data_IF_375283719241
#
_entry.id   IF_375283719241
#
_cell.length_a   1.000
_cell.length_b   1.000
_cell.length_c   1.000
_cell.angle_alpha   90.00
_cell.angle_beta   90.00
_cell.angle_gamma   90.00
#
_symmetry.space_group_name_H-M   'P 1'
#
loop_
_entity.id
_entity.type
_entity.pdbx_description
1 polymer ?
#
# COMPACT_ATOMS: atom_id res chain seq x y z
N UNK A 1 -45.10 27.80 48.75
CA UNK A 1 -44.31 28.63 47.37
C UNK A 1 -43.16 27.76 47.63
N UNK A 2 -43.01 26.83 46.87
CA UNK A 2 -42.44 25.57 47.13
C UNK A 2 -41.50 25.35 45.60
N UNK A 3 -40.39 25.75 45.72
CA UNK A 3 -39.58 26.06 44.72
C UNK A 3 -39.47 24.37 44.08
N UNK A 4 -39.52 24.86 42.88
CA UNK A 4 -39.11 23.56 41.50
C UNK A 4 -37.30 23.28 41.50
N UNK A 5 -36.50 23.52 42.50
CA UNK A 5 -35.27 23.06 42.83
C UNK A 5 -34.85 21.92 41.98
N UNK A 6 -35.75 20.75 41.55
CA UNK A 6 -35.38 19.42 41.18
C UNK A 6 -35.52 19.60 39.53
N UNK A 7 -35.67 19.96 38.88
CA UNK A 7 -35.87 20.44 37.22
C UNK A 7 -34.29 20.80 36.75
N UNK A 8 -34.23 21.94 37.97
CA UNK A 8 -32.65 22.62 37.26
C UNK A 8 -31.29 21.83 37.49
N UNK A 9 -31.56 21.20 38.30
CA UNK A 9 -30.34 20.17 38.81
C UNK A 9 -30.15 19.16 37.33
N UNK A 10 -31.05 18.66 37.21
CA UNK A 10 -31.15 17.23 36.21
C UNK A 10 -30.52 17.26 34.66
N UNK A 11 -31.12 18.48 34.10
CA UNK A 11 -30.78 19.37 32.62
C UNK A 11 -28.85 18.89 32.87
N UNK A 12 -28.01 19.78 33.60
CA UNK A 12 -26.79 20.07 33.54
C UNK A 12 -26.67 18.24 33.34
N UNK A 13 -26.67 17.45 34.58
CA UNK A 13 -26.16 15.79 34.94
C UNK A 13 -26.38 15.20 33.38
N UNK A 14 -27.57 15.42 32.39
CA UNK A 14 -27.74 14.44 31.30
C UNK A 14 -26.91 14.99 30.26
N UNK A 15 -26.93 16.57 30.31
CA UNK A 15 -25.60 16.92 29.42
C UNK A 15 -24.21 16.88 29.54
N UNK A 16 -23.87 16.70 30.69
CA UNK A 16 -22.65 16.08 31.03
C UNK A 16 -22.44 14.71 30.75
N UNK A 17 -23.30 13.84 30.97
CA UNK A 17 -23.20 12.46 30.88
C UNK A 17 -22.90 12.55 29.28
N UNK A 18 -24.15 13.00 28.34
CA UNK A 18 -24.10 13.09 27.02
C UNK A 18 -22.84 13.40 26.15
N UNK A 19 -22.35 14.80 26.94
CA UNK A 19 -21.16 15.26 26.38
C UNK A 19 -19.87 14.22 26.72
N UNK A 20 -19.55 14.01 28.06
CA UNK A 20 -18.30 12.77 28.37
C UNK A 20 -18.32 11.48 27.70
N UNK A 21 -19.73 10.94 27.47
CA UNK A 21 -19.98 9.70 26.10
C UNK A 21 -19.66 10.29 24.77
N UNK A 22 -19.95 11.23 24.35
CA UNK A 22 -19.60 11.99 23.23
C UNK A 22 -17.93 11.80 22.95
N UNK A 23 -17.12 12.50 23.94
CA UNK A 23 -15.92 12.49 24.09
C UNK A 23 -14.98 11.18 24.14
N UNK A 24 -15.74 10.32 25.02
CA UNK A 24 -15.26 9.09 25.20
C UNK A 24 -15.49 8.07 23.86
N UNK A 25 -16.33 8.33 22.71
CA UNK A 25 -16.41 7.50 21.77
C UNK A 25 -15.67 8.17 20.31
N UNK A 26 -15.20 9.45 20.45
CA UNK A 26 -14.44 10.15 20.12
C UNK A 26 -12.93 9.80 20.05
N UNK A 27 -12.54 9.61 20.99
CA UNK A 27 -11.22 9.35 21.68
C UNK A 27 -10.98 7.60 21.42
N UNK A 28 -12.51 7.16 21.57
CA UNK A 28 -12.20 5.65 20.99
C UNK A 28 -11.92 5.06 19.72
N UNK A 29 -12.59 6.02 19.12
CA UNK A 29 -12.67 5.92 17.54
C UNK A 29 -11.40 6.26 16.83
N UNK A 30 -11.01 7.18 16.84
CA UNK A 30 -9.31 7.80 16.85
C UNK A 30 -8.80 6.64 16.98
N UNK A 31 -8.42 6.19 18.33
CA UNK A 31 -7.79 4.79 18.77
C UNK A 31 -7.37 3.31 17.56
N UNK A 32 -8.99 3.37 17.15
CA UNK A 32 -8.94 2.41 16.66
C UNK A 32 -8.91 2.42 15.27
N UNK A 33 -8.91 3.58 14.75
CA UNK A 33 -8.41 4.58 13.38
C UNK A 33 -7.07 4.38 13.33
N UNK A 34 -6.08 4.79 14.32
CA UNK A 34 -4.54 4.75 14.24
C UNK A 34 -4.49 3.46 14.11
N UNK A 35 -4.86 2.45 15.13
CA UNK A 35 -4.50 0.88 14.81
C UNK A 35 -5.15 0.48 13.62
N UNK A 36 -6.32 0.51 13.10
CA UNK A 36 -6.21 0.08 11.87
C UNK A 36 -5.64 0.56 10.60
N UNK A 37 -5.35 1.54 10.64
CA UNK A 37 -3.75 2.64 9.59
C UNK A 37 -3.11 1.63 9.70
N UNK A 38 -2.42 1.53 10.99
CA UNK A 38 -1.09 0.96 11.45
C UNK A 38 -0.70 -0.38 10.31
N UNK A 39 -2.22 -1.31 11.41
CA UNK A 39 -2.47 -2.67 10.94
C UNK A 39 -2.17 -2.81 9.30
N UNK A 40 -3.34 -2.49 8.83
CA UNK A 40 -3.32 -2.35 7.30
C UNK A 40 -2.28 -2.05 6.15
N UNK A 41 -1.68 -0.65 6.90
CA UNK A 41 -0.33 -0.32 5.99
C UNK A 41 1.02 -1.15 6.20
N UNK A 42 1.07 -1.83 7.82
CA UNK A 42 2.08 -3.07 8.02
C UNK A 42 1.46 -4.47 6.86
N UNK A 43 -0.01 -4.20 6.85
CA UNK A 43 -0.39 -6.67 6.37
C UNK A 43 0.27 -5.40 4.69
N UNK A 44 -0.30 -4.48 4.32
CA UNK A 44 -0.48 -4.30 2.48
C UNK A 44 1.24 -4.45 2.04
N UNK A 45 2.13 -4.09 3.28
CA UNK A 45 3.30 -3.60 2.73
C UNK A 45 4.00 -5.26 2.88
N UNK A 46 3.58 -6.00 4.04
CA UNK A 46 4.35 -7.31 3.75
C UNK A 46 3.41 -8.28 2.59
N UNK A 47 2.34 -8.22 1.85
CA UNK A 47 1.54 -8.55 0.74
C UNK A 47 2.70 -8.33 -0.34
N UNK A 48 2.53 -7.00 -0.38
CA UNK A 48 3.62 -6.31 -1.63
C UNK A 48 4.76 -6.80 -1.66
N UNK A 49 5.43 -7.41 -0.32
CA UNK A 49 7.15 -7.63 -0.47
C UNK A 49 6.88 -9.12 -0.91
N UNK A 50 5.70 -10.00 -0.43
CA UNK A 50 6.02 -11.22 -0.74
C UNK A 50 5.42 -11.44 -2.40
N UNK A 51 4.78 -10.77 -2.63
CA UNK A 51 4.28 -10.80 -4.36
C UNK A 51 5.58 -10.61 -5.06
N UNK A 52 6.20 -9.36 -5.13
CA UNK A 52 7.23 -8.94 -5.56
C UNK A 52 8.49 -10.23 -5.72
N UNK A 53 8.73 -10.30 -4.34
CA UNK A 53 9.61 -11.36 -3.88
C UNK A 53 9.16 -13.13 -4.91
N UNK A 54 7.91 -13.17 -5.29
CA UNK A 54 7.56 -14.45 -5.70
C UNK A 54 7.47 -13.68 -7.43
N UNK A 55 7.67 -12.76 -7.86
CA UNK A 55 7.54 -12.13 -9.63
C UNK A 55 9.12 -12.41 -9.33
N UNK A 56 9.95 -11.98 -8.41
CA UNK A 56 11.80 -12.12 -8.92
C UNK A 56 12.22 -13.61 -9.15
N UNK A 57 11.48 -13.98 -8.47
CA UNK A 57 11.88 -15.53 -8.04
C UNK A 57 11.35 -16.40 -8.96
N UNK A 58 10.24 -15.63 -9.55
CA UNK A 58 9.80 -16.79 -11.02
C UNK A 58 10.92 -16.10 -11.84
N UNK A 59 11.30 -15.00 -11.98
CA UNK A 59 11.55 -14.32 -13.45
C UNK A 59 13.49 -15.10 -13.48
N UNK A 60 13.87 -15.32 -12.01
CA UNK A 60 15.11 -16.14 -11.73
C UNK A 60 14.43 -17.61 -12.60
N UNK A 61 14.19 -18.22 -11.82
CA UNK A 61 13.97 -19.75 -12.06
C UNK A 61 13.45 -19.91 -13.53
N UNK A 62 13.21 -19.04 -14.15
CA UNK A 62 12.87 -19.23 -15.87
C UNK A 62 14.06 -18.05 -16.63
N UNK A 63 14.72 -17.77 -16.37
CA UNK A 63 15.91 -17.08 -17.46
C UNK A 63 16.77 -18.16 -17.43
N UNK A 64 17.23 -17.95 -18.56
CA UNK A 64 18.73 -18.59 -18.80
C UNK A 64 19.60 -17.61 -18.52
N UNK A 65 20.20 -17.33 -17.39
CA UNK A 65 21.08 -16.30 -17.02
C UNK A 65 22.42 -16.85 -17.82
N UNK A 66 22.79 -17.81 -18.52
CA UNK A 66 24.03 -17.95 -19.28
C UNK A 66 23.93 -17.07 -19.99
N UNK A 67 22.82 -17.49 -20.77
CA UNK A 67 22.60 -17.36 -22.30
C UNK A 67 22.19 -15.26 -22.26
N UNK A 68 21.84 -15.46 -20.92
CA UNK A 68 21.81 -13.50 -21.05
C UNK A 68 22.91 -12.75 -20.72
N UNK A 69 23.62 -14.12 -19.83
CA UNK A 69 25.06 -13.03 -19.97
C UNK A 69 25.95 -13.08 -21.08
N UNK A 70 25.84 -13.84 -22.27
CA UNK A 70 25.86 -14.17 -23.53
C UNK A 70 25.61 -12.89 -24.29
N UNK A 71 24.34 -12.68 -24.12
CA UNK A 71 23.49 -11.60 -24.86
C UNK A 71 23.85 -9.91 -24.39
N UNK A 72 23.91 -10.08 -23.02
CA UNK A 72 25.31 -8.87 -22.68
C UNK A 72 25.95 -8.63 -23.31
N UNK A 73 27.12 -9.50 -23.16
CA UNK A 73 28.29 -9.86 -23.58
C UNK A 73 28.61 -8.77 -25.36
N UNK A 74 27.75 -9.91 -25.60
CA UNK A 74 27.42 -9.48 -27.19
C UNK A 74 26.53 -7.68 -28.08
N UNK A 75 26.18 -7.57 -26.92
CA UNK A 75 25.09 -6.87 -27.40
C UNK A 75 23.68 -7.35 -28.52
N UNK A 76 23.37 -9.21 -28.70
CA UNK A 76 23.25 -9.37 -29.31
C UNK A 76 22.13 -10.24 -28.42
N UNK A 77 20.64 -9.98 -29.39
CA UNK A 77 19.44 -11.25 -28.95
C UNK A 77 19.57 -12.47 -29.26
N UNK A 78 18.97 -13.34 -28.47
CA UNK A 78 18.89 -14.85 -28.92
C UNK A 78 17.47 -15.48 -28.78
N UNK A 79 17.05 -16.40 -29.03
CA UNK A 79 15.79 -16.93 -29.11
C UNK A 79 15.38 -17.29 -27.68
N UNK A 80 16.30 -17.39 -26.75
CA UNK A 80 16.09 -17.56 -25.30
C UNK A 80 15.44 -16.17 -24.87
N UNK A 81 16.46 -14.93 -25.08
CA UNK A 81 16.22 -13.43 -25.00
C UNK A 81 14.71 -12.94 -25.13
N UNK A 82 14.36 -13.56 -26.54
CA UNK A 82 13.25 -13.23 -26.84
C UNK A 82 12.29 -14.18 -25.76
N UNK A 83 12.31 -15.19 -25.76
CA UNK A 83 11.31 -15.92 -25.37
C UNK A 83 11.33 -14.99 -23.37
N UNK A 84 12.32 -14.45 -22.78
CA UNK A 84 12.16 -13.26 -21.66
C UNK A 84 11.71 -12.57 -21.78
N UNK A 85 11.61 -11.60 -22.80
CA UNK A 85 11.17 -10.34 -23.09
C UNK A 85 9.23 -10.52 -23.02
N UNK A 86 9.12 -11.85 -23.96
CA UNK A 86 7.98 -11.72 -23.82
C UNK A 86 7.63 -12.32 -22.89
N UNK A 87 7.85 -13.19 -22.12
CA UNK A 87 7.44 -13.51 -20.47
C UNK A 87 7.67 -12.61 -19.28
N UNK A 88 8.26 -11.42 -19.77
CA UNK A 88 8.30 -9.92 -19.12
C UNK A 88 6.88 -8.96 -19.22
N UNK A 89 6.67 -8.96 -20.96
CA UNK A 89 5.73 -8.24 -21.04
C UNK A 89 4.31 -8.92 -20.31
N UNK A 90 4.26 -10.31 -20.12
CA UNK A 90 3.17 -10.90 -20.45
C UNK A 90 2.84 -10.47 -18.66
N UNK A 91 3.92 -10.66 -18.04
CA UNK A 91 3.97 -10.09 -16.27
C UNK A 91 3.64 -9.12 -15.92
N UNK A 92 4.13 -8.20 -16.66
CA UNK A 92 3.79 -6.56 -16.47
C UNK A 92 2.34 -6.24 -16.35
N UNK A 93 1.30 -7.13 -17.46
CA UNK A 93 0.35 -6.64 -17.61
C UNK A 93 -0.68 -7.97 -16.54
N UNK A 94 -0.34 -9.09 -16.29
CA UNK A 94 -1.01 -10.18 -15.63
C UNK A 94 -0.91 -9.36 -14.11
N UNK A 95 0.13 -9.36 -13.74
CA UNK A 95 0.62 -8.73 -12.19
C UNK A 95 0.20 -7.11 -12.16
N UNK A 96 -0.46 -6.46 -13.09
CA UNK A 96 -0.74 -4.82 -12.91
C UNK A 96 0.18 -3.81 -12.18
N UNK A 97 1.62 -4.32 -12.92
CA UNK A 97 3.16 -4.06 -12.09
C UNK A 97 2.99 -2.45 -13.29
N UNK A 98 3.65 -1.66 -12.24
CA UNK A 98 4.30 -0.42 -13.17
C UNK A 98 5.15 -0.51 -14.00
N UNK A 99 6.21 -1.07 -13.07
CA UNK A 99 7.53 -1.43 -14.60
C UNK A 99 8.19 -3.04 -14.03
N UNK A 100 8.66 -3.41 -14.95
CA UNK A 100 9.52 -4.61 -14.77
C UNK A 100 10.70 -4.82 -15.72
N UNK A 101 11.45 -5.25 -15.13
CA UNK A 101 13.43 -4.66 -15.89
C UNK A 101 13.87 -5.73 -15.16
N UNK A 102 14.82 -6.10 -15.94
CA UNK A 102 16.38 -5.98 -15.91
C UNK A 102 17.51 -5.75 -16.24
N UNK A 103 18.34 -4.87 -15.38
CA UNK A 103 19.37 -3.73 -16.34
C UNK A 103 19.97 -4.01 -15.21
N UNK A 104 21.05 -3.12 -15.15
CA UNK A 104 22.81 -3.03 -14.52
C UNK A 104 23.20 -1.61 -14.35
N UNK A 105 23.24 -0.90 -13.16
CA UNK A 105 23.21 0.20 -12.53
C UNK A 105 24.79 0.26 -12.65
N UNK A 106 25.03 1.20 -13.70
CA UNK A 106 26.36 1.83 -13.95
C UNK A 106 26.69 2.67 -13.14
N UNK A 107 27.59 3.62 -13.32
CA UNK A 107 28.39 4.71 -12.59
C UNK A 107 27.67 5.87 -12.98
N UNK A 108 27.12 6.34 -14.14
CA UNK A 108 26.17 7.82 -14.83
C UNK A 108 24.91 7.07 -15.53
N UNK A 109 25.24 6.19 -15.43
CA UNK A 109 24.00 5.54 -16.26
C UNK A 109 23.44 4.15 -15.84
N UNK A 110 21.73 4.24 -15.98
CA UNK A 110 21.53 2.86 -16.02
C UNK A 110 21.15 2.03 -17.36
N UNK A 111 21.86 0.59 -17.40
CA UNK A 111 22.05 0.23 -18.61
C UNK A 111 20.83 -1.09 -18.99
N UNK A 112 19.67 -0.62 -19.85
CA UNK A 112 18.89 -2.00 -20.33
C UNK A 112 19.35 -3.18 -20.53
N UNK A 113 18.88 -4.01 -19.88
CA UNK A 113 19.16 -5.27 -20.16
C UNK A 113 17.92 -5.85 -20.94
N UNK A 114 16.60 -6.02 -19.92
CA UNK A 114 15.50 -6.39 -20.61
C UNK A 114 14.43 -5.97 -19.78
N UNK A 115 13.55 -5.03 -20.35
CA UNK A 115 12.63 -4.50 -19.44
C UNK A 115 11.01 -4.68 -20.54
N UNK A 116 10.21 -4.76 -19.56
CA UNK A 116 9.07 -5.36 -20.45
C UNK A 116 8.49 -3.90 -20.43
N UNK A 117 7.45 -4.23 -22.00
CA UNK A 117 6.59 -3.21 -22.60
C UNK A 117 5.17 -3.79 -22.39
N UNK A 118 4.14 -3.18 -21.69
CA UNK A 118 2.83 -2.97 -21.07
C UNK A 118 1.79 -2.91 -22.82
N UNK A 119 0.69 -3.85 -22.50
CA UNK A 119 -0.24 -3.20 -23.72
C UNK A 119 -0.42 -2.50 -23.73
N UNK A 120 -0.33 -1.50 -22.91
CA UNK A 120 -1.17 -0.15 -22.97
C UNK A 120 -0.10 0.53 -23.85
N UNK A 121 1.26 0.64 -23.24
CA UNK A 121 2.81 0.80 -24.23
C UNK A 121 2.65 0.36 -25.70
N UNK A 122 2.27 -0.80 -25.93
CA UNK A 122 2.14 -1.09 -27.34
C UNK A 122 1.40 -0.60 -27.99
N UNK A 123 0.16 -0.15 -27.02
CA UNK A 123 -1.07 0.25 -28.20
C UNK A 123 -0.62 1.13 -28.45
N UNK A 124 -0.12 2.73 -28.02
CA UNK A 124 0.40 3.84 -27.63
C UNK A 124 1.40 3.61 -29.08
N UNK A 125 2.12 2.70 -29.18
CA UNK A 125 2.97 2.34 -30.16
C UNK A 125 4.38 2.51 -30.57
N UNK A 126 4.27 2.47 -28.29
CA UNK A 126 5.49 2.16 -27.84
C UNK A 126 6.22 0.73 -28.31
N UNK A 127 7.62 0.65 -28.27
CA UNK A 127 8.33 -0.88 -28.36
C UNK A 127 9.42 -1.51 -27.43
N UNK A 128 9.57 -2.58 -27.37
CA UNK A 128 10.58 -2.99 -26.31
C UNK A 128 11.86 -2.31 -26.25
N UNK A 129 12.61 -2.14 -25.44
CA UNK A 129 13.93 -1.09 -25.59
C UNK A 129 14.94 -2.17 -25.97
N UNK A 130 15.97 -1.53 -26.54
CA UNK A 130 16.99 -2.32 -27.50
C UNK A 130 17.64 -2.70 -25.98
N UNK A 131 18.58 -4.26 -26.04
CA UNK A 131 19.73 -4.62 -25.10
C UNK A 131 20.71 -3.36 -24.72
N UNK A 132 21.48 -3.61 -23.99
CA UNK A 132 22.52 -2.45 -23.69
C UNK A 132 21.92 -0.87 -23.57
N UNK A 133 20.64 -0.36 -24.08
CA UNK A 133 20.51 0.96 -23.75
C UNK A 133 20.73 1.55 -22.73
N UNK A 134 21.46 2.57 -22.73
CA UNK A 134 21.84 3.48 -21.83
C UNK A 134 20.84 4.57 -21.92
N UNK A 135 20.29 4.89 -20.39
CA UNK A 135 19.45 5.99 -20.11
C UNK A 135 19.98 6.43 -18.72
N UNK A 136 19.89 8.12 -18.78
CA UNK A 136 20.08 9.24 -17.78
C UNK A 136 18.90 9.71 -17.22
N UNK A 137 18.38 8.96 -16.61
CA UNK A 137 16.65 9.11 -16.42
C UNK A 137 16.83 9.43 -14.85
N UNK A 138 17.71 8.39 -14.68
CA UNK A 138 17.80 8.30 -13.13
C UNK A 138 19.39 9.30 -12.11
N UNK A 139 18.88 9.80 -11.19
CA UNK A 139 20.01 10.58 -10.58
C UNK A 139 21.24 9.88 -10.24
N UNK A 140 22.59 10.55 -10.03
CA UNK A 140 23.49 9.81 -9.58
C UNK A 140 23.03 8.91 -7.70
N UNK A 141 22.25 9.74 -7.26
CA UNK A 141 21.95 8.84 -5.81
C UNK A 141 21.35 7.61 -6.16
N UNK A 142 20.02 8.09 -6.86
CA UNK A 142 19.43 6.59 -7.05
C UNK A 142 20.57 5.50 -8.07
N UNK A 143 21.36 5.86 -8.81
CA UNK A 143 22.15 4.77 -9.30
C UNK A 143 23.29 4.52 -8.17
N UNK A 144 23.52 4.75 -7.33
CA UNK A 144 24.37 4.69 -6.37
C UNK A 144 23.38 3.91 -5.43
N UNK A 145 22.32 4.10 -5.10
CA UNK A 145 21.16 3.12 -4.32
C UNK A 145 21.28 1.94 -5.09
N UNK A 146 20.98 2.15 -6.21
CA UNK A 146 20.52 0.60 -7.32
C UNK A 146 22.66 -0.36 -7.29
N UNK A 147 22.84 0.69 -7.01
CA UNK A 147 24.14 -0.17 -7.15
C UNK A 147 24.65 -0.94 -5.62
N UNK A 148 24.42 -0.35 -4.82
CA UNK A 148 24.28 -1.04 -3.25
C UNK A 148 23.28 -1.96 -3.02
N UNK A 149 22.11 -1.50 -3.47
CA UNK A 149 20.99 -3.10 -3.70
C UNK A 149 21.38 -3.96 -4.68
N UNK A 150 22.41 -4.30 -5.36
CA UNK A 150 22.86 -4.88 -6.52
C UNK A 150 24.06 -5.85 -5.82
N UNK A 151 24.80 -5.29 -4.69
CA UNK A 151 25.92 -5.97 -3.95
C UNK A 151 25.07 -6.92 -2.77
N UNK A 152 23.71 -6.69 -2.85
CA UNK A 152 23.19 -7.48 -1.47
C UNK A 152 22.44 -8.77 -2.02
N UNK A 153 23.06 -10.10 -1.30
CA UNK A 153 22.46 -11.30 -2.00
C UNK A 153 20.94 -11.59 -1.23
N UNK A 154 20.16 -10.87 -2.10
CA UNK A 154 19.18 -10.73 -1.02
C UNK A 154 18.07 -10.21 -2.00
N UNK A 155 16.48 -10.36 -1.78
CA UNK A 155 15.32 -9.37 -2.43
C UNK A 155 15.88 -7.84 -1.56
N UNK A 156 15.43 -6.85 -2.17
CA UNK A 156 16.18 -5.48 -1.56
C UNK A 156 14.74 -4.78 -1.70
N UNK A 157 13.93 -3.98 -1.15
CA UNK A 157 12.89 -3.30 -1.29
C UNK A 157 13.37 -2.03 -0.83
N UNK A 158 12.87 -1.17 -1.97
CA UNK A 158 13.21 0.75 -1.43
C UNK A 158 11.69 1.48 -2.07
N UNK A 159 11.58 2.39 -1.70
CA UNK A 159 11.03 3.37 -2.22
C UNK A 159 11.99 4.53 -3.08
N UNK A 160 11.32 4.58 -4.22
CA UNK A 160 11.95 5.78 -4.99
C UNK A 160 11.05 6.64 -5.73
N UNK A 161 11.70 7.82 -6.21
CA UNK A 161 11.01 9.21 -6.85
C UNK A 161 11.99 9.15 -8.14
N UNK A 162 11.30 9.04 -9.04
CA UNK A 162 11.91 9.77 -10.07
C UNK A 162 11.40 10.55 -11.25
N UNK A 163 11.73 10.65 -12.38
CA UNK A 163 10.86 11.25 -13.41
C UNK A 163 9.30 10.56 -13.75
N UNK A 164 9.86 9.83 -13.93
CA UNK A 164 8.29 8.77 -13.89
C UNK A 164 7.54 8.31 -12.90
N UNK A 165 7.99 8.83 -11.67
CA UNK A 165 6.45 8.85 -10.44
C UNK A 165 7.04 8.84 -9.15
N UNK A 166 6.35 8.32 -8.11
CA UNK A 166 7.41 7.71 -7.03
C UNK A 166 6.54 5.84 -6.71
N UNK A 167 7.60 5.22 -6.43
CA UNK A 167 7.29 3.49 -7.00
C UNK A 167 8.29 3.09 -5.98
N UNK A 168 7.35 1.90 -5.59
CA UNK A 168 7.85 1.23 -4.58
C UNK A 168 8.56 -0.48 -5.28
N UNK A 169 9.50 -0.17 -5.33
CA UNK A 169 10.81 -1.23 -6.02
C UNK A 169 11.51 -2.66 -5.29
N UNK A 170 11.18 -3.20 -6.09
CA UNK A 170 11.98 -4.94 -5.59
C UNK A 170 12.81 -5.30 -6.38
N UNK A 171 14.14 -5.43 -6.04
CA UNK A 171 15.19 -5.65 -6.61
C UNK A 171 16.18 -6.73 -6.05
N UNK A 172 16.55 -8.04 -7.31
CA UNK A 172 17.22 -8.72 -7.09
C UNK A 172 18.58 -9.24 -7.91
N UNK A 173 19.47 -9.68 -7.43
CA UNK A 173 20.48 -9.70 -8.36
C UNK A 173 20.66 -11.30 -8.62
N UNK A 174 20.66 -11.18 -10.21
CA UNK A 174 20.68 -12.59 -11.15
C UNK A 174 22.35 -12.70 -11.01
N UNK A 175 22.14 -14.50 -10.90
CA UNK A 175 23.61 -14.85 -11.26
C UNK A 175 23.48 -15.70 -12.33
N UNK A 176 24.76 -15.95 -12.91
CA UNK A 176 24.88 -17.09 -13.80
C UNK A 176 25.55 -18.29 -13.46
N UNK A 177 25.65 -19.28 -13.79
CA UNK A 177 25.92 -20.82 -12.99
C UNK A 177 26.82 -20.83 -12.54
N UNK A 178 27.90 -19.78 -12.61
CA UNK A 178 29.22 -20.12 -11.91
C UNK A 178 28.88 -19.17 -10.53
N UNK A 179 27.83 -18.87 -10.00
CA UNK A 179 27.50 -17.56 -9.14
C UNK A 179 27.89 -16.50 -9.40
N UNK A 180 28.69 -15.99 -10.63
CA UNK A 180 28.66 -14.66 -10.57
C UNK A 180 27.95 -13.69 -11.16
N UNK A 181 27.53 -12.84 -10.24
CA UNK A 181 26.38 -11.46 -10.60
C UNK A 181 26.65 -11.17 -12.20
N UNK A 182 25.25 -11.29 -12.81
CA UNK A 182 25.52 -10.29 -13.89
C UNK A 182 24.90 -9.29 -14.19
N UNK A 183 23.47 -9.49 -13.56
CA UNK A 183 22.60 -7.51 -13.37
C UNK A 183 21.48 -7.86 -12.64
N UNK A 184 20.65 -7.16 -12.69
CA UNK A 184 19.63 -6.66 -10.94
C UNK A 184 18.36 -7.20 -11.89
N UNK A 185 17.40 -7.59 -11.71
CA UNK A 185 15.98 -7.92 -11.49
C UNK A 185 15.57 -6.82 -10.92
N UNK A 186 14.40 -6.15 -11.37
CA UNK A 186 13.60 -4.90 -10.76
C UNK A 186 11.78 -5.19 -10.49
N UNK A 187 11.38 -5.16 -9.88
CA UNK A 187 9.85 -4.60 -10.05
C UNK A 187 9.12 -3.71 -9.14
N UNK A 188 8.29 -2.76 -9.93
CA UNK A 188 8.08 -1.57 -9.39
C UNK A 188 6.45 -1.82 -9.54
N UNK A 189 6.23 -1.08 -8.13
CA UNK A 189 4.64 -1.11 -7.83
C UNK A 189 4.39 0.46 -7.56
N UNK A 190 3.14 1.13 -7.93
CA UNK A 190 2.97 2.46 -8.33
C UNK A 190 2.69 3.06 -6.58
N UNK A 191 3.52 4.27 -6.05
CA UNK A 191 3.02 4.33 -4.63
C UNK A 191 1.76 4.71 -5.03
N UNK A 192 1.20 5.45 -5.58
CA UNK A 192 -0.21 6.23 -5.89
C UNK A 192 -1.03 5.22 -5.40
N UNK A 193 -0.83 3.92 -6.61
CA UNK A 193 -1.99 2.82 -6.06
C UNK A 193 -1.80 2.22 -4.50
N UNK A 194 -0.69 2.19 -3.87
CA UNK A 194 -0.96 1.60 -2.61
C UNK A 194 -1.60 2.67 -1.99
N UNK A 195 -1.17 3.88 -1.59
CA UNK A 195 -1.75 4.80 -1.15
C UNK A 195 -3.90 5.22 -1.60
N UNK A 196 -4.06 4.99 -2.42
CA UNK A 196 -5.14 4.96 -3.03
C UNK A 196 -6.34 3.54 -2.21
N UNK A 197 -5.73 2.50 -1.99
CA UNK A 197 -5.95 1.38 -1.49
C UNK A 197 -6.01 1.65 -0.40
N UNK A 198 -5.16 2.38 0.75
CA UNK A 198 -5.30 2.47 2.20
C UNK A 198 -6.18 3.36 2.22
N UNK A 199 -6.44 4.43 1.65
CA UNK A 199 -7.41 5.48 1.90
C UNK A 199 -8.74 5.19 1.68
N UNK A 200 -8.48 4.77 0.41
CA UNK A 200 -9.93 3.71 0.57
C UNK A 200 -10.48 2.84 2.00
N UNK A 201 -9.69 1.85 1.83
CA UNK A 201 -10.11 1.32 3.66
C UNK A 201 -10.14 2.06 4.36
N UNK A 202 -9.47 3.28 4.48
CA UNK A 202 -9.70 4.22 5.64
C UNK A 202 -11.20 4.97 5.92
N UNK A 203 -11.61 5.40 4.37
CA UNK A 203 -12.64 6.14 4.04
C UNK A 203 -13.98 4.87 4.67
N UNK A 204 -14.16 3.56 4.43
CA UNK A 204 -14.40 2.71 4.51
C UNK A 204 -14.55 2.71 5.83
N UNK A 205 -13.51 2.09 6.55
CA UNK A 205 -13.66 2.26 8.34
C UNK A 205 -14.33 3.16 9.05
N UNK A 206 -13.66 4.13 9.02
CA UNK A 206 -14.78 5.11 9.14
C UNK A 206 -15.91 5.62 9.24
N UNK A 207 -16.56 5.27 8.35
CA UNK A 207 -18.09 5.42 7.66
C UNK A 207 -18.72 4.32 8.62
N UNK A 208 -18.22 2.84 8.44
CA UNK A 208 -18.46 1.84 9.33
C UNK A 208 -18.64 1.94 11.09
N UNK A 209 -17.54 2.74 11.80
CA UNK A 209 -17.05 3.17 12.79
C UNK A 209 -18.30 4.08 13.17
N UNK A 210 -18.44 5.28 12.51
CA UNK A 210 -19.71 6.33 12.40
C UNK A 210 -21.15 6.04 12.77
N UNK A 211 -21.48 4.82 11.69
CA UNK A 211 -22.45 4.27 11.63
C UNK A 211 -23.08 3.60 12.83
N UNK A 212 -22.01 2.52 13.19
CA UNK A 212 -22.06 1.97 14.66
C UNK A 212 -22.02 2.97 15.79
N UNK A 213 -21.21 4.20 16.10
CA UNK A 213 -21.15 4.73 16.95
C UNK A 213 -22.68 5.86 16.95
N UNK A 214 -23.27 5.84 15.56
CA UNK A 214 -24.33 6.72 15.64
C UNK A 214 -25.60 5.59 16.60
N UNK A 215 -25.95 4.31 16.08
CA UNK A 215 -26.59 3.74 16.22
C UNK A 215 -26.60 3.89 18.08
N UNK A 216 -25.13 3.03 18.71
CA UNK A 216 -25.24 3.07 20.08
C UNK A 216 -25.59 4.19 21.03
N UNK A 217 -25.16 5.42 20.14
CA UNK A 217 -25.75 6.38 20.88
C UNK A 217 -27.03 6.94 20.49
N UNK A 218 -27.90 6.13 20.05
CA UNK A 218 -29.42 6.15 19.75
C UNK A 218 -29.98 4.96 20.41
N UNK A 219 -29.37 3.50 20.95
CA UNK A 219 -29.31 2.76 21.61
C UNK A 219 -29.75 3.51 23.56
N UNK A 220 -28.74 4.30 23.75
CA UNK A 220 -28.59 4.62 25.05
C UNK A 220 -29.09 6.11 25.19
N UNK A 221 -29.53 6.63 24.14
CA UNK A 221 -30.59 8.20 24.39
C UNK A 221 -31.74 7.25 24.69
N UNK A 222 -32.23 5.97 24.00
CA UNK A 222 -33.34 5.51 24.21
C UNK A 222 -33.95 5.00 25.55
N UNK A 223 -32.18 4.64 25.69
CA UNK A 223 -32.64 3.68 27.20
C UNK A 223 -32.62 4.77 28.38
N UNK A 224 -31.53 5.69 28.12
CA UNK A 224 -31.81 6.91 29.03
C UNK A 224 -33.40 7.56 29.23
N UNK A 225 -33.72 7.79 28.55
CA UNK A 225 -35.26 7.99 28.29
C UNK A 225 -36.36 7.31 28.62
N UNK A 226 -36.10 6.13 28.35
CA UNK A 226 -37.13 4.89 29.09
C UNK A 226 -36.72 4.65 30.59
N UNK A 227 -35.89 4.45 30.93
CA UNK A 227 -35.18 4.05 32.80
C UNK A 227 -35.30 5.48 33.34
N UNK A 228 -34.67 6.58 32.77
CA UNK A 228 -33.94 7.61 33.96
C UNK A 228 -35.61 8.39 34.06
N UNK A 229 -36.34 8.84 33.03
CA UNK A 229 -37.47 9.37 33.08
C UNK A 229 -38.78 8.73 33.19
N UNK A 230 -39.13 7.76 33.12
CA UNK A 230 -40.30 6.71 33.35
C UNK A 230 -40.42 6.58 34.52
N UNK A 231 -38.80 6.22 35.65
CA UNK A 231 -39.04 6.00 36.97
C UNK A 231 -39.36 6.99 38.14
N UNK A 232 -39.30 8.06 37.45
CA UNK A 232 -39.35 9.64 38.24
C UNK A 232 -41.11 9.84 38.63
N UNK A 233 -42.19 8.84 37.99
CA UNK A 233 -43.21 9.54 37.81
C UNK A 233 -44.18 8.59 38.96
N UNK A 234 -44.05 8.31 39.74
CA UNK A 234 -45.26 8.00 40.87
C UNK A 234 -46.00 8.94 42.14
N UNK A 235 -45.26 10.38 41.92
CA UNK A 235 -45.95 11.13 42.83
C UNK A 235 -46.21 12.37 41.89
N UNK A 236 -47.59 11.68 41.68
CA UNK A 236 -48.38 12.82 41.30
C UNK A 236 -49.97 12.12 40.87
N UNK A 237 -50.35 11.31 42.72
CA UNK A 237 -51.75 11.30 43.30
C UNK A 237 -51.99 11.31 44.50
N UNK A 238 -51.96 12.52 45.04
CA UNK A 238 -52.35 12.46 46.72
C UNK A 238 -53.91 13.46 46.08
N UNK A 239 -54.85 12.72 46.55
CA UNK A 239 -56.08 13.40 46.27
C UNK A 239 -56.09 14.44 47.18
N UNK A 240 -56.45 15.75 47.01
CA UNK A 240 -56.65 16.75 48.19
C UNK A 240 -57.90 16.22 48.98
N UNK A 241 -57.70 15.80 50.29
CA UNK A 241 -59.00 16.02 51.21
C UNK A 241 -59.58 17.17 51.64
#
# INVERSE_FOLDING_TARGET
>A
MTINRDNKVRKPIRKTVLIAGLIFFLLLSTVLQIMSYLFVSSSLTENYNARMNDILTYIENNTDTDDLKECIRTGTTSEKYDQLQHMLNRMVDDFELAYLYIAIPEEDVMVNVCSATSEAERAAGETDLPILFETDAYSKEELELFRSLAELDKVSYVEESSDYGTFYTACKPLYDSKGEKICLACVDLSVDDMHATIRRFMYLSLLVISLVGGLCTLIALTWIRKNITSRCWPWKKVPAT
#
